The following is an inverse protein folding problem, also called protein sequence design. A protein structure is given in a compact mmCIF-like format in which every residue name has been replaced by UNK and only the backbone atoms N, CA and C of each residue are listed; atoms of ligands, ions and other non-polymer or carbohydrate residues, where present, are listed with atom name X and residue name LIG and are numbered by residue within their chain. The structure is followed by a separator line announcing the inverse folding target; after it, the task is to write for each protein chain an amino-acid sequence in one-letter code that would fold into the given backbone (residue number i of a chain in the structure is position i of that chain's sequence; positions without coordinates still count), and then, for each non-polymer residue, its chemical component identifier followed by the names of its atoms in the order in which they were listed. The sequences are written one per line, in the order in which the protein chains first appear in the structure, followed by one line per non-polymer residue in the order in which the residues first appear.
data_IF_418635916681
#
_entry.id   IF_418635916681
#
_cell.length_a   1.000
_cell.length_b   1.000
_cell.length_c   1.000
_cell.angle_alpha   90.00
_cell.angle_beta   90.00
_cell.angle_gamma   90.00
#
_symmetry.space_group_name_H-M   'P 1'
#
loop_
_entity.id
_entity.type
_entity.pdbx_description
1 polymer ?
#
# COMPACT_ATOMS: atom_id res chain seq x y z
N UNK A 1 -29.23 90.30 -4.93
CA UNK A 1 -28.04 89.47 -4.31
C UNK A 1 -29.06 88.27 -2.97
N UNK A 2 -27.95 87.18 -3.47
CA UNK A 2 -28.82 86.24 -2.35
C UNK A 2 -30.57 85.09 -2.61
N UNK A 3 -30.42 84.03 -2.89
CA UNK A 3 -31.30 82.96 -3.30
C UNK A 3 -31.37 82.28 -1.71
N UNK A 4 -32.91 82.11 -1.63
CA UNK A 4 -32.99 81.01 -0.87
C UNK A 4 -34.65 80.44 -0.75
N UNK A 5 -35.09 79.08 -1.46
CA UNK A 5 -36.13 78.31 -1.22
C UNK A 5 -36.10 76.81 -1.62
N UNK A 6 -36.82 76.15 -0.61
CA UNK A 6 -36.04 74.50 -0.67
C UNK A 6 -37.68 74.56 -0.83
N UNK A 7 -37.26 73.24 -2.00
CA UNK A 7 -38.53 72.41 -2.12
C UNK A 7 -37.94 71.09 -2.65
N UNK A 8 -38.66 70.33 -1.61
CA UNK A 8 -38.56 68.59 -1.14
C UNK A 8 -38.84 68.29 -2.63
N UNK A 9 -37.85 66.84 -2.98
CA UNK A 9 -38.99 65.92 -4.47
C UNK A 9 -37.99 64.55 -3.27
N UNK A 10 -39.09 63.68 -3.35
CA UNK A 10 -38.86 62.43 -3.00
C UNK A 10 -38.33 61.69 -4.14
N UNK A 11 -37.80 60.86 -4.07
CA UNK A 11 -36.38 60.21 -4.96
C UNK A 11 -37.34 58.44 -4.05
N UNK A 12 -38.37 57.98 -4.84
CA UNK A 12 -38.67 56.24 -4.48
C UNK A 12 -37.33 55.30 -4.71
N UNK A 13 -36.59 54.93 -3.26
CA UNK A 13 -36.22 53.73 -3.22
C UNK A 13 -37.13 52.34 -3.68
N UNK A 14 -36.61 52.05 -5.09
CA UNK A 14 -36.87 51.10 -6.12
C UNK A 14 -35.72 49.89 -5.21
N UNK A 15 -35.91 48.88 -4.35
CA UNK A 15 -34.99 48.29 -4.06
C UNK A 15 -35.51 46.66 -5.24
N UNK A 16 -34.65 46.54 -6.21
CA UNK A 16 -34.66 45.54 -6.58
C UNK A 16 -33.78 44.84 -6.27
N UNK A 17 -34.55 43.66 -5.60
CA UNK A 17 -34.15 42.25 -4.98
C UNK A 17 -33.78 40.98 -6.29
N UNK A 18 -32.91 41.69 -6.61
CA UNK A 18 -32.43 40.58 -7.72
C UNK A 18 -31.67 39.29 -6.81
N UNK A 19 -33.31 38.88 -6.34
CA UNK A 19 -33.17 37.26 -6.43
C UNK A 19 -32.11 36.17 -7.71
N UNK A 20 -30.47 36.15 -7.37
CA UNK A 20 -29.93 35.64 -8.40
C UNK A 20 -30.20 33.77 -7.65
N UNK A 21 -30.99 33.46 -8.65
CA UNK A 21 -30.81 31.85 -8.67
C UNK A 21 -29.79 31.50 -8.49
N UNK A 22 -29.06 30.94 -7.99
CA UNK A 22 -27.98 29.78 -7.71
C UNK A 22 -28.35 29.13 -8.66
N UNK A 23 -28.19 29.14 -9.81
CA UNK A 23 -28.52 27.69 -10.48
C UNK A 23 -27.13 27.08 -9.75
N UNK A 24 -27.53 25.85 -9.25
CA UNK A 24 -26.12 25.17 -9.05
C UNK A 24 -25.37 24.18 -10.05
N UNK A 25 -24.11 25.16 -9.94
CA UNK A 25 -23.07 24.46 -10.77
C UNK A 25 -23.11 23.07 -11.17
N UNK A 26 -23.23 22.28 -11.78
CA UNK A 26 -23.43 20.98 -12.04
C UNK A 26 -21.74 20.83 -11.29
N UNK A 27 -21.76 19.95 -10.45
CA UNK A 27 -20.44 19.37 -9.70
C UNK A 27 -19.63 19.24 -10.63
N UNK A 28 -18.45 19.90 -11.17
CA UNK A 28 -17.34 19.33 -11.72
C UNK A 28 -17.75 17.95 -12.02
N UNK A 29 -17.65 17.15 -13.01
CA UNK A 29 -17.47 15.82 -13.20
C UNK A 29 -16.03 15.52 -12.99
N UNK A 30 -15.41 14.65 -11.76
CA UNK A 30 -14.42 14.34 -11.74
C UNK A 30 -13.51 13.61 -12.23
N UNK A 31 -12.73 14.60 -13.13
CA UNK A 31 -12.44 13.42 -14.17
C UNK A 31 -11.53 12.52 -13.69
N UNK A 32 -11.83 11.04 -14.30
CA UNK A 32 -11.01 9.73 -14.00
C UNK A 32 -9.42 10.01 -14.40
N UNK A 33 -8.43 9.70 -13.46
CA UNK A 33 -7.19 10.32 -14.05
C UNK A 33 -6.73 9.27 -15.08
N UNK A 34 -6.37 9.92 -15.97
CA UNK A 34 -5.77 9.13 -17.01
C UNK A 34 -4.27 8.14 -16.63
N UNK A 35 -4.31 7.23 -16.91
CA UNK A 35 -3.29 6.25 -16.31
C UNK A 35 -2.60 5.70 -17.85
N UNK A 36 -1.07 5.65 -18.05
CA UNK A 36 -0.54 5.40 -18.87
C UNK A 36 0.50 4.32 -18.17
N UNK A 37 0.66 3.30 -19.16
CA UNK A 37 1.62 2.71 -18.57
C UNK A 37 3.13 3.20 -19.18
N UNK A 38 4.46 3.20 -18.76
CA UNK A 38 5.70 3.63 -18.56
C UNK A 38 6.13 2.41 -18.66
N UNK A 39 6.04 1.18 -18.24
CA UNK A 39 6.81 -0.11 -18.55
C UNK A 39 7.07 -0.88 -17.67
N UNK A 40 7.45 -2.01 -17.69
CA UNK A 40 7.49 -3.17 -16.84
C UNK A 40 8.95 -3.77 -16.47
N UNK A 41 9.38 -4.09 -15.60
CA UNK A 41 10.80 -4.93 -15.56
C UNK A 41 10.13 -6.15 -14.74
N UNK A 42 10.93 -7.40 -15.21
CA UNK A 42 10.60 -8.70 -14.35
C UNK A 42 12.40 -8.97 -13.56
N UNK A 43 11.76 -9.68 -12.67
CA UNK A 43 13.48 -9.91 -12.07
C UNK A 43 13.24 -11.22 -12.43
N UNK A 44 14.30 -11.98 -12.66
CA UNK A 44 14.20 -13.26 -12.90
C UNK A 44 13.71 -14.48 -11.83
N UNK A 45 13.19 -15.22 -12.02
CA UNK A 45 12.78 -16.17 -10.92
C UNK A 45 14.09 -16.62 -10.25
N UNK A 46 14.24 -16.82 -8.96
CA UNK A 46 15.33 -17.36 -7.93
C UNK A 46 16.44 -16.68 -8.36
N UNK A 47 16.60 -15.19 -8.88
CA UNK A 47 17.17 -14.42 -9.08
C UNK A 47 18.13 -14.44 -7.30
N UNK A 48 19.37 -15.00 -7.44
CA UNK A 48 20.49 -14.66 -6.18
C UNK A 48 21.12 -12.92 -6.11
N UNK A 49 20.97 -12.88 -5.11
CA UNK A 49 21.48 -11.23 -4.75
C UNK A 49 22.20 -11.33 -3.33
N UNK A 50 23.55 -11.04 -3.43
CA UNK A 50 24.30 -11.17 -2.09
C UNK A 50 23.63 -12.39 -0.97
N UNK A 51 24.06 -13.72 -1.13
CA UNK A 51 23.33 -14.86 -0.83
C UNK A 51 21.82 -15.00 -0.68
N UNK A 52 21.19 -14.42 -1.15
CA UNK A 52 19.66 -14.10 -0.70
C UNK A 52 18.85 -14.41 -1.74
N UNK A 53 17.49 -15.57 -1.99
CA UNK A 53 16.93 -15.37 -3.09
C UNK A 53 15.90 -14.32 -3.52
N UNK A 54 15.85 -13.40 -4.27
CA UNK A 54 15.11 -12.69 -4.63
C UNK A 54 13.37 -13.62 -5.20
N UNK A 55 12.27 -13.22 -4.71
CA UNK A 55 11.61 -13.63 -4.72
C UNK A 55 10.27 -13.06 -3.75
N UNK A 56 8.67 -13.77 -3.63
CA UNK A 56 7.84 -13.09 -3.14
C UNK A 56 7.82 -11.59 -2.15
N UNK A 57 7.79 -10.65 -3.48
CA UNK A 57 7.74 -9.29 -3.08
C UNK A 57 6.30 -8.82 -3.07
N UNK A 58 6.22 -8.39 -1.55
CA UNK A 58 4.92 -7.79 -1.29
C UNK A 58 4.83 -6.65 -0.98
N UNK A 59 5.77 -5.55 -1.12
CA UNK A 59 5.78 -4.43 -0.69
C UNK A 59 7.01 -3.24 -1.44
N UNK A 60 6.93 -2.20 -1.43
CA UNK A 60 7.78 -1.17 -2.32
C UNK A 60 7.51 0.11 -1.77
N UNK A 61 8.08 0.88 -1.52
CA UNK A 61 8.57 2.13 -1.01
C UNK A 61 9.99 3.15 -1.24
N UNK A 62 9.32 4.44 -1.49
CA UNK A 62 10.30 5.22 -2.01
C UNK A 62 11.06 5.79 -0.87
N UNK A 63 12.61 5.86 -0.81
CA UNK A 63 13.31 6.55 0.26
C UNK A 63 13.12 8.25 -1.06
N UNK A 64 12.39 9.42 -0.47
CA UNK A 64 13.04 10.58 -0.77
C UNK A 64 14.00 11.50 -0.43
N UNK A 65 14.70 11.03 0.31
CA UNK A 65 16.14 11.61 1.27
C UNK A 65 17.66 11.29 -0.15
N UNK A 66 17.02 9.63 -0.25
CA UNK A 66 18.43 8.80 -0.97
C UNK A 66 17.94 8.66 -2.66
N UNK A 67 16.32 8.89 -2.49
CA UNK A 67 16.41 8.39 -4.26
C UNK A 67 16.04 7.08 -4.37
N UNK A 68 16.42 6.20 -3.52
CA UNK A 68 16.23 4.68 -3.49
C UNK A 68 15.04 3.93 -3.23
N UNK A 69 14.67 2.77 -3.43
CA UNK A 69 13.24 1.94 -3.18
C UNK A 69 13.62 0.66 -2.24
N UNK A 70 13.29 1.08 -1.32
CA UNK A 70 12.88 -0.83 -0.57
C UNK A 70 12.04 -1.45 -0.93
N UNK A 71 12.61 -2.56 -1.08
CA UNK A 71 11.45 -4.16 -1.48
C UNK A 71 11.09 -5.23 -0.79
N UNK A 72 10.13 -5.07 0.02
CA UNK A 72 9.93 -6.01 0.99
C UNK A 72 9.84 -7.79 0.57
N UNK A 73 10.28 -8.55 1.48
CA UNK A 73 9.83 -9.99 1.13
C UNK A 73 9.08 -10.66 2.11
N UNK A 74 8.07 -11.18 1.61
CA UNK A 74 6.86 -12.03 2.39
C UNK A 74 7.66 -13.05 2.75
N UNK A 75 8.63 -13.96 2.41
CA UNK A 75 9.49 -14.99 2.54
C UNK A 75 9.25 -15.04 4.26
N UNK A 76 8.60 -16.36 4.09
CA UNK A 76 8.88 -16.99 5.98
C UNK A 76 10.54 -17.34 6.44
N UNK A 77 11.12 -16.65 6.07
CA UNK A 77 12.58 -17.03 6.05
C UNK A 77 12.61 -18.30 5.86
N UNK A 78 11.57 -19.29 4.54
CA UNK A 78 12.05 -20.06 4.49
C UNK A 78 12.60 -20.54 2.98
N UNK A 79 12.75 -19.62 2.05
CA UNK A 79 13.94 -19.22 1.37
C UNK A 79 15.36 -18.48 1.73
N UNK A 80 14.84 -18.03 2.32
CA UNK A 80 16.30 -16.53 2.59
C UNK A 80 15.94 -15.96 4.08
N UNK A 81 16.34 -16.09 5.26
CA UNK A 81 16.47 -15.18 5.96
C UNK A 81 14.96 -13.79 5.85
N UNK A 82 14.42 -13.67 6.51
CA UNK A 82 13.36 -12.65 6.08
C UNK A 82 14.75 -10.82 5.91
N UNK A 83 14.24 -10.48 5.18
CA UNK A 83 14.64 -9.28 4.74
C UNK A 83 13.64 -7.98 3.60
N UNK A 84 14.23 -6.79 3.02
CA UNK A 84 13.95 -6.01 2.50
C UNK A 84 15.67 -5.75 1.17
N UNK A 85 15.22 -5.54 0.14
CA UNK A 85 15.97 -5.21 -0.27
C UNK A 85 16.03 -3.37 -1.37
N UNK A 86 17.34 -3.04 -1.26
CA UNK A 86 17.47 -1.60 -1.68
C UNK A 86 17.73 -1.67 -2.76
N UNK A 87 16.86 -0.85 -4.13
CA UNK A 87 16.98 -0.78 -5.58
C UNK A 87 17.12 0.86 -5.70
N UNK A 88 18.01 0.36 -7.02
CA UNK A 88 18.11 1.87 -7.93
C UNK A 88 16.61 1.61 -8.91
N UNK A 89 15.75 2.47 -9.37
CA UNK A 89 14.77 1.99 -10.08
C UNK A 89 15.10 3.63 -11.12
N UNK A 90 15.35 3.31 -12.54
CA UNK A 90 15.48 4.10 -13.19
C UNK A 90 14.28 4.47 -14.30
N UNK A 91 13.48 5.62 -13.87
CA UNK A 91 12.18 6.14 -14.30
C UNK A 91 12.37 7.14 -14.86
N UNK A 92 11.61 7.33 -16.28
CA UNK A 92 11.66 9.00 -16.68
C UNK A 92 10.55 8.98 -17.38
N UNK A 93 10.42 9.99 -18.50
CA UNK A 93 8.94 10.53 -19.18
C UNK A 93 8.86 9.51 -20.04
N UNK A 94 9.81 8.64 -20.40
CA UNK A 94 10.18 8.18 -22.05
C UNK A 94 9.77 6.64 -21.40
N UNK A 95 10.15 6.09 -20.11
CA UNK A 95 9.51 4.87 -19.52
C UNK A 95 10.75 4.32 -18.46
N UNK A 96 10.05 2.93 -18.10
CA UNK A 96 10.75 2.30 -16.98
C UNK A 96 11.99 1.82 -18.18
N UNK A 97 13.44 2.28 -17.50
CA UNK A 97 14.69 1.64 -18.02
C UNK A 97 15.48 0.73 -17.07
N UNK A 98 15.33 0.43 -15.96
CA UNK A 98 16.30 -0.52 -15.74
C UNK A 98 15.68 -0.69 -13.67
N UNK A 99 15.91 -1.87 -13.19
CA UNK A 99 15.60 -2.10 -11.79
C UNK A 99 16.66 -2.47 -11.28
N UNK A 100 17.75 -2.36 -10.87
CA UNK A 100 19.11 -2.61 -10.42
C UNK A 100 18.84 -2.90 -8.38
N UNK A 101 18.92 -3.96 -8.12
CA UNK A 101 19.29 -4.43 -6.55
C UNK A 101 20.17 -3.96 -6.48
N UNK A 102 20.98 -3.23 -4.69
CA UNK A 102 22.03 -2.45 -4.77
C UNK A 102 22.21 -3.08 -3.22
N UNK A 103 21.50 -3.46 -2.35
CA UNK A 103 21.85 -3.66 -0.74
C UNK A 103 20.27 -4.66 -1.01
N UNK A 104 20.77 -5.55 0.67
CA UNK A 104 19.93 -6.65 1.07
C UNK A 104 20.16 -6.00 2.64
N UNK A 105 18.89 -5.96 3.51
CA UNK A 105 18.69 -5.85 4.76
C UNK A 105 18.13 -6.92 5.42
N UNK A 106 18.39 -7.41 6.27
CA UNK A 106 17.72 -8.98 7.18
C UNK A 106 17.13 -8.13 8.23
N UNK A 107 15.75 -8.55 8.25
CA UNK A 107 15.25 -8.44 9.48
C UNK A 107 15.48 -9.43 10.70
N UNK A 108 15.11 -8.56 12.09
CA UNK A 108 16.02 -9.36 12.73
C UNK A 108 15.08 -9.53 14.10
N UNK A 109 15.27 -10.38 14.74
CA UNK A 109 14.54 -10.46 16.53
C UNK A 109 14.99 -9.10 17.53
N UNK A 110 14.44 -9.31 18.18
CA UNK A 110 15.05 -8.28 19.43
C UNK A 110 16.38 -8.65 19.63
N UNK A 111 16.58 -10.19 19.86
CA UNK A 111 18.25 -10.23 20.57
C UNK A 111 18.97 -10.00 19.36
N UNK A 112 18.91 -10.11 17.80
CA UNK A 112 19.71 -9.45 16.88
C UNK A 112 19.82 -10.79 15.86
N UNK A 113 18.92 -11.73 16.41
CA UNK A 113 19.26 -13.26 15.34
C UNK A 113 18.50 -12.99 14.40
N UNK A 114 18.47 -13.54 13.05
CA UNK A 114 17.00 -13.94 12.35
C UNK A 114 16.06 -14.30 12.49
N UNK A 115 14.86 -14.56 11.83
CA UNK A 115 13.94 -14.39 12.39
C UNK A 115 13.93 -15.95 11.86
N UNK A 116 13.40 -17.48 12.75
CA UNK A 116 13.70 -18.83 12.37
C UNK A 116 12.72 -18.83 11.17
N UNK A 117 12.75 -20.20 10.27
CA UNK A 117 11.56 -20.64 9.54
C UNK A 117 10.71 -21.55 10.50
N UNK A 118 9.33 -21.37 10.09
CA UNK A 118 8.16 -21.94 10.96
C UNK A 118 8.53 -23.22 11.35
N UNK A 119 9.27 -24.18 11.25
CA UNK A 119 9.53 -25.32 10.95
C UNK A 119 10.70 -25.63 12.56
N UNK A 120 11.47 -24.55 12.37
CA UNK A 120 12.17 -24.57 13.35
C UNK A 120 11.53 -23.69 14.72
N UNK A 121 10.59 -22.60 14.26
CA UNK A 121 10.05 -21.95 14.92
C UNK A 121 8.86 -23.19 16.28
N UNK A 122 8.20 -23.63 15.42
CA UNK A 122 8.06 -24.66 16.09
C UNK A 122 8.59 -25.64 17.23
N UNK A 123 9.55 -25.63 17.19
CA UNK A 123 10.10 -26.54 18.38
C UNK A 123 10.81 -25.13 19.66
N UNK A 124 11.56 -24.70 18.83
CA UNK A 124 12.01 -23.43 19.31
C UNK A 124 10.79 -22.53 20.45
N UNK A 125 10.17 -22.86 19.91
CA UNK A 125 8.54 -21.44 21.29
C UNK A 125 8.55 -22.42 22.16
N UNK A 126 9.06 -23.45 22.44
CA UNK A 126 8.63 -24.02 23.74
C UNK A 126 10.10 -23.42 24.63
N UNK A 127 11.13 -22.88 24.51
CA UNK A 127 11.93 -22.41 25.18
C UNK A 127 11.72 -21.03 25.56
N UNK A 128 10.59 -20.05 25.04
CA UNK A 128 10.10 -18.51 25.53
C UNK A 128 8.67 -18.84 25.61
N UNK A 129 8.53 -17.64 26.82
CA UNK A 129 7.31 -17.60 27.40
C UNK A 129 6.02 -17.41 26.43
N UNK A 130 5.06 -17.91 26.72
CA UNK A 130 3.43 -17.58 25.68
C UNK A 130 3.69 -15.85 25.05
N UNK A 131 3.30 -15.09 26.12
CA UNK A 131 3.40 -13.69 25.90
C UNK A 131 4.76 -12.78 24.98
N UNK A 132 5.83 -13.84 24.64
CA UNK A 132 6.86 -12.81 23.90
C UNK A 132 6.72 -13.68 22.63
N UNK A 133 6.26 -14.86 22.37
CA UNK A 133 6.45 -15.80 20.97
C UNK A 133 6.10 -14.93 19.77
N UNK A 134 5.28 -13.73 20.03
CA UNK A 134 5.14 -13.16 18.90
C UNK A 134 5.97 -12.27 18.60
N UNK A 135 7.44 -11.56 18.97
CA UNK A 135 8.00 -11.00 19.39
C UNK A 135 9.00 -11.99 18.31
N UNK A 136 9.69 -13.20 18.99
CA UNK A 136 10.90 -14.06 18.70
C UNK A 136 9.92 -15.20 17.87
N UNK A 137 9.35 -15.38 17.60
CA UNK A 137 8.61 -16.13 16.33
C UNK A 137 9.12 -16.16 14.80
N UNK A 138 8.43 -17.15 14.05
CA UNK A 138 8.88 -16.78 12.60
C UNK A 138 8.25 -15.70 12.49
N UNK A 139 8.24 -14.95 11.12
CA UNK A 139 7.40 -13.78 10.35
C UNK A 139 7.31 -13.79 9.27
N UNK A 140 5.74 -12.93 8.72
CA UNK A 140 4.98 -12.81 7.75
C UNK A 140 4.90 -11.72 7.29
N UNK A 141 5.99 -11.23 6.53
CA UNK A 141 5.94 -9.49 6.42
C UNK A 141 5.44 -8.88 4.89
N UNK A 142 4.72 -8.20 5.17
CA UNK A 142 3.76 -7.74 4.33
C UNK A 142 3.77 -6.33 3.68
N UNK A 143 4.43 -4.97 4.65
CA UNK A 143 4.49 -4.14 4.39
C UNK A 143 5.45 -3.56 5.00
N UNK A 144 5.79 -2.40 4.19
CA UNK A 144 7.13 -1.82 4.46
C UNK A 144 6.60 -0.48 4.01
N UNK A 145 7.20 0.65 5.07
CA UNK A 145 6.91 2.39 4.45
C UNK A 145 8.25 2.84 5.39
N UNK A 146 8.39 3.87 4.40
CA UNK A 146 9.99 4.76 4.92
C UNK A 146 8.92 6.18 5.44
N UNK A 147 9.66 6.67 6.73
CA UNK A 147 8.88 7.77 7.04
C UNK A 147 9.99 9.04 6.43
N UNK A 148 9.47 9.95 5.20
CA UNK A 148 10.33 10.67 4.65
C UNK A 148 11.23 11.81 5.16
N UNK A 149 10.78 12.56 6.73
CA UNK A 149 11.33 13.08 7.69
C UNK A 149 12.39 12.62 8.07
N UNK A 150 12.38 11.20 8.83
CA UNK A 150 13.67 10.23 9.44
C UNK A 150 14.30 9.23 8.67
N UNK A 151 13.69 8.99 7.37
CA UNK A 151 14.33 7.83 6.92
C UNK A 151 14.24 6.61 7.43
N UNK A 152 13.16 6.48 9.05
CA UNK A 152 13.03 4.81 9.66
C UNK A 152 12.56 4.72 8.78
N UNK A 153 12.32 3.23 8.80
CA UNK A 153 11.74 2.00 7.88
C UNK A 153 10.62 1.52 9.45
N UNK A 154 9.15 1.32 8.73
CA UNK A 154 8.25 0.90 9.65
C UNK A 154 7.70 -0.24 8.82
N UNK A 155 7.69 -1.59 9.02
CA UNK A 155 7.22 -2.69 8.43
C UNK A 155 5.90 -3.45 9.33
N UNK A 156 5.38 -4.54 8.84
CA UNK A 156 4.02 -5.10 9.62
C UNK A 156 4.44 -6.44 9.07
N UNK A 157 3.65 -7.42 9.57
CA UNK A 157 3.53 -8.42 9.56
C UNK A 157 2.14 -8.98 9.88
N UNK A 158 2.13 -10.04 8.90
CA UNK A 158 -0.06 -10.51 8.59
C UNK A 158 0.03 -11.62 10.13
N UNK A 159 0.65 -11.48 10.65
CA UNK A 159 0.96 -12.80 11.41
C UNK A 159 0.71 -14.09 11.01
N UNK A 160 0.30 -15.51 11.96
CA UNK A 160 0.17 -16.39 11.40
C UNK A 160 -0.47 -17.29 12.10
N UNK A 161 -1.35 -18.65 11.63
CA UNK A 161 -2.29 -19.36 12.00
C UNK A 161 -1.48 -20.52 11.40
N UNK A 162 -1.19 -21.33 11.76
CA UNK A 162 -0.70 -22.63 11.47
C UNK A 162 -1.12 -24.27 11.91
N UNK A 163 -2.11 -24.72 11.62
CA UNK A 163 -2.61 -25.89 12.86
C UNK A 163 -2.82 -27.01 11.81
N UNK A 164 -1.27 -27.79 12.24
CA UNK A 164 -1.35 -29.28 11.45
C UNK A 164 -2.65 -30.25 11.94
N UNK A 165 -2.94 -31.10 10.65
CA UNK A 165 -3.63 -31.96 10.66
C UNK A 165 -3.23 -33.77 10.67
N UNK A 166 -3.35 -34.11 11.86
CA UNK A 166 -2.76 -35.48 11.97
C UNK A 166 -1.41 -35.67 12.07
N UNK A 167 -1.02 -35.95 13.34
CA UNK A 167 0.36 -36.00 13.88
C UNK A 167 0.26 -37.00 15.34
N UNK A 168 1.42 -36.88 16.40
CA UNK A 168 1.83 -36.86 17.43
C UNK A 168 1.02 -35.55 17.91
N UNK A 169 0.50 -35.70 19.55
CA UNK A 169 0.19 -34.16 20.05
C UNK A 169 1.12 -32.92 19.92
N UNK A 170 2.39 -33.91 20.09
CA UNK A 170 3.40 -32.63 20.16
C UNK A 170 3.56 -31.97 18.47
N UNK A 171 3.33 -32.64 17.44
CA UNK A 171 2.88 -32.10 15.94
C UNK A 171 1.52 -31.33 16.00
N UNK A 172 0.60 -31.61 16.90
CA UNK A 172 -1.12 -31.49 16.36
C UNK A 172 -0.74 -29.73 16.73
N UNK A 173 0.50 -29.10 17.62
CA UNK A 173 0.30 -27.69 18.50
C UNK A 173 0.00 -27.06 17.44
N UNK A 174 -0.40 -25.60 17.53
CA UNK A 174 -0.64 -24.96 16.46
C UNK A 174 0.09 -23.82 16.80
N UNK A 175 0.76 -23.70 15.77
CA UNK A 175 1.33 -21.96 15.27
C UNK A 175 0.84 -20.76 15.37
N UNK A 176 0.33 -19.58 16.44
CA UNK A 176 -0.79 -18.64 16.33
C UNK A 176 0.40 -17.33 16.48
N UNK A 177 0.69 -16.92 15.40
CA UNK A 177 0.96 -14.99 15.64
C UNK A 177 0.41 -13.94 15.12
N UNK A 178 0.41 -13.13 16.03
CA UNK A 178 -0.89 -12.32 15.96
C UNK A 178 0.13 -11.02 15.18
N UNK A 179 -0.93 -10.77 13.73
CA UNK A 179 -0.50 -9.78 12.73
C UNK A 179 -0.70 -8.71 13.54
N UNK A 180 0.54 -8.16 13.08
CA UNK A 180 0.67 -6.79 13.88
C UNK A 180 0.94 -5.44 13.11
N UNK A 181 0.24 -4.20 12.95
CA UNK A 181 0.67 -3.34 12.34
C UNK A 181 1.72 -2.30 13.30
N UNK A 182 2.56 -2.00 13.52
CA UNK A 182 3.74 -0.73 14.05
C UNK A 182 3.48 0.75 13.53
N UNK A 183 2.33 1.36 13.95
CA UNK A 183 1.89 2.64 13.52
C UNK A 183 2.81 4.13 13.59
N UNK A 184 2.67 4.76 12.57
CA UNK A 184 2.89 6.43 13.11
C UNK A 184 1.93 7.06 12.82
N UNK A 185 1.32 7.92 13.88
CA UNK A 185 -0.01 9.14 13.98
C UNK A 185 -0.38 9.23 12.75
N UNK A 186 -1.91 8.91 12.74
CA UNK A 186 -2.79 9.47 12.28
C UNK A 186 -2.90 10.86 11.06
N UNK A 187 -2.82 10.87 9.85
CA UNK A 187 -3.45 11.46 9.13
C UNK A 187 -4.42 11.40 7.81
N UNK A 188 -5.25 12.27 7.95
CA UNK A 188 -6.42 12.68 7.38
C UNK A 188 -6.85 12.71 6.06
N UNK A 189 -5.67 12.24 5.66
CA UNK A 189 -5.08 12.87 3.91
C UNK A 189 -6.05 11.46 3.52
N UNK A 190 -6.78 11.64 2.50
CA UNK A 190 -7.18 10.25 1.42
C UNK A 190 -5.62 9.48 1.08
N UNK A 191 -5.75 8.09 1.08
CA UNK A 191 -4.94 7.28 0.55
C UNK A 191 -4.85 6.40 -0.74
N UNK A 192 -3.81 6.15 -1.49
CA UNK A 192 -4.02 5.16 -2.56
C UNK A 192 -4.13 3.72 -1.67
N UNK A 193 -5.32 3.17 -2.05
CA UNK A 193 -5.27 1.69 -1.83
C UNK A 193 -5.28 0.55 -3.37
N UNK A 194 -4.41 0.00 -3.41
CA UNK A 194 -4.75 -1.67 -3.90
C UNK A 194 -5.49 -1.86 -3.45
N UNK A 195 -6.41 -2.63 -4.20
CA UNK A 195 -7.50 -3.24 -3.85
C UNK A 195 -7.39 -5.00 -4.65
N UNK A 196 -7.43 -5.49 -4.10
CA UNK A 196 -7.39 -7.02 -5.17
C UNK A 196 -8.56 -8.34 -4.91
N UNK A 197 -9.14 -8.63 -5.43
CA UNK A 197 -9.83 -10.00 -5.65
C UNK A 197 -8.90 -10.97 -6.42
N UNK A 198 -9.24 -12.47 -5.56
CA UNK A 198 -8.70 -13.75 -6.44
C UNK A 198 -10.26 -14.26 -6.74
N UNK A 199 -10.88 -14.61 -7.74
CA UNK A 199 -11.66 -15.62 -7.79
C UNK A 199 -11.63 -16.61 -9.11
N UNK A 200 -11.01 -18.19 -8.57
CA UNK A 200 -10.89 -19.11 -9.27
C UNK A 200 -11.04 -18.56 -10.97
N UNK A 201 -12.17 -19.73 -11.67
CA UNK A 201 -12.05 -19.37 -13.08
C UNK A 201 -12.22 -17.68 -14.03
N UNK A 202 -12.36 -16.80 -12.72
CA UNK A 202 -12.77 -15.56 -13.03
C UNK A 202 -11.04 -14.95 -12.45
N UNK A 203 -10.33 -15.26 -12.48
CA UNK A 203 -8.74 -14.45 -12.39
C UNK A 203 -8.91 -13.55 -11.53
N UNK A 204 -7.37 -12.59 -11.59
CA UNK A 204 -7.18 -11.78 -10.17
C UNK A 204 -7.84 -10.40 -10.72
N UNK A 205 -8.77 -9.67 -9.83
CA UNK A 205 -8.83 -7.90 -10.25
C UNK A 205 -8.43 -7.37 -9.45
N UNK A 206 -7.70 -6.33 -9.93
CA UNK A 206 -6.72 -5.14 -8.90
C UNK A 206 -6.89 -3.84 -9.58
N UNK A 207 -7.57 -3.63 -8.36
CA UNK A 207 -7.53 -1.83 -8.62
C UNK A 207 -7.29 -0.78 -8.03
N UNK A 208 -6.38 0.73 -8.47
CA UNK A 208 -6.43 1.49 -7.12
C UNK A 208 -7.51 2.16 -6.92
N UNK A 209 -7.70 2.48 -5.74
CA UNK A 209 -8.76 3.01 -5.13
C UNK A 209 -8.22 4.10 -4.10
N UNK A 210 -9.01 5.68 -4.51
CA UNK A 210 -8.35 6.91 -3.42
C UNK A 210 -9.55 5.72 -1.94
N UNK A 211 -9.72 6.03 -0.86
CA UNK A 211 -9.77 5.89 0.30
C UNK A 211 -9.68 7.08 1.23
N UNK A 212 -11.11 7.42 1.46
CA UNK A 212 -10.98 8.60 2.75
C UNK A 212 -11.78 7.82 4.00
N UNK A 213 -10.83 8.15 5.26
CA UNK A 213 -11.20 7.83 6.48
C UNK A 213 -12.43 8.86 7.34
N UNK A 214 -11.66 10.18 6.63
CA UNK A 214 -12.66 11.36 7.23
C UNK A 214 -14.02 11.08 7.80
N UNK A 215 -14.83 10.09 7.37
CA UNK A 215 -15.91 10.34 7.51
C UNK A 215 -16.28 8.36 7.80
N UNK A 216 -15.32 8.05 8.21
CA UNK A 216 -15.46 6.68 8.44
C UNK A 216 -15.92 6.51 10.06
N UNK A 217 -16.74 5.10 10.09
CA UNK A 217 -16.77 5.22 11.96
C UNK A 217 -15.29 4.85 12.59
N UNK A 218 -15.18 5.05 13.76
CA UNK A 218 -13.76 4.32 14.13
C UNK A 218 -14.69 2.88 14.80
N UNK A 219 -14.16 1.97 14.86
CA UNK A 219 -14.45 0.60 14.57
C UNK A 219 -13.59 0.16 15.43
N UNK A 220 -12.13 0.64 16.54
CA UNK A 220 -11.21 0.14 17.05
C UNK A 220 -11.61 -0.66 18.45
N UNK A 221 -12.80 0.13 18.82
CA UNK A 221 -13.17 -0.63 20.59
C UNK A 221 -14.52 -1.22 19.75
N UNK A 222 -14.89 -1.48 18.83
CA UNK A 222 -16.04 -2.85 18.00
C UNK A 222 -15.62 -4.15 17.94
N UNK A 223 -16.25 -4.81 18.86
CA UNK A 223 -16.34 -6.63 19.08
C UNK A 223 -16.44 -6.93 17.63
N UNK A 224 -17.77 -6.13 16.83
CA UNK A 224 -18.58 -7.12 15.53
C UNK A 224 -18.67 -6.01 14.45
N UNK A 225 -19.34 -5.75 13.55
CA UNK A 225 -19.48 -4.84 12.27
C UNK A 225 -20.87 -6.07 12.20
N UNK A 226 -21.51 -7.04 12.15
CA UNK A 226 -22.61 -7.81 12.30
C UNK A 226 -24.32 -6.98 12.38
N UNK A 227 -23.83 -6.33 13.30
CA UNK A 227 -25.37 -5.22 12.79
C UNK A 227 -25.02 -4.16 12.24
N UNK A 228 -24.61 -3.61 11.21
CA UNK A 228 -24.52 -2.95 10.10
C UNK A 228 -24.64 -1.73 10.65
N UNK A 229 -24.44 -1.23 11.86
CA UNK A 229 -25.25 0.41 12.44
C UNK A 229 -23.48 0.92 12.56
N UNK A 230 -22.62 1.15 11.06
CA UNK A 230 -21.43 1.99 11.38
C UNK A 230 -21.55 2.39 9.50
N UNK A 231 -20.50 3.74 9.81
CA UNK A 231 -20.58 4.54 8.28
C UNK A 231 -19.35 3.96 7.76
N UNK A 232 -19.18 3.26 6.68
CA UNK A 232 -18.07 2.84 5.72
C UNK A 232 -17.41 3.76 5.61
N UNK A 233 -15.71 3.23 4.65
CA UNK A 233 -14.74 4.72 4.51
C UNK A 233 -15.15 4.97 2.93
N UNK A 234 -15.18 6.15 2.21
CA UNK A 234 -15.12 6.56 1.16
C UNK A 234 -14.77 5.87 0.18
N UNK A 235 -15.21 5.07 -1.07
CA UNK A 235 -14.00 4.86 -1.78
C UNK A 235 -14.23 5.29 -3.62
N UNK A 236 -13.44 5.97 -4.00
CA UNK A 236 -13.54 6.33 -5.75
C UNK A 236 -12.31 5.52 -5.96
N UNK A 237 -12.92 5.04 -6.86
CA UNK A 237 -12.39 4.09 -8.12
C UNK A 237 -11.59 5.06 -9.06
N UNK A 238 -9.94 4.94 -9.14
CA UNK A 238 -9.45 5.48 -10.08
C UNK A 238 -8.88 5.08 -11.21
N UNK A 239 -8.51 3.36 -11.01
CA UNK A 239 -7.92 2.70 -12.08
C UNK A 239 -8.58 1.31 -11.65
N UNK A 240 -8.69 0.40 -13.26
CA UNK A 240 -9.03 -0.66 -13.03
C UNK A 240 -7.92 -1.62 -13.96
N UNK A 241 -6.80 -2.26 -13.40
CA UNK A 241 -5.78 -3.08 -14.14
C UNK A 241 -6.30 -4.19 -14.88
N UNK A 242 -7.31 -4.72 -14.39
CA UNK A 242 -7.91 -5.97 -14.77
C UNK A 242 -8.06 -6.17 -15.81
N UNK A 243 -7.16 -5.51 -17.44
CA UNK A 243 -8.01 -5.58 -18.62
C UNK A 243 -7.57 -7.20 -19.12
N UNK A 244 -8.32 -8.01 -19.95
CA UNK A 244 -7.59 -9.72 -20.39
C UNK A 244 -6.76 -9.20 -20.86
N UNK A 245 -5.62 -9.59 -20.68
CA UNK A 245 -4.18 -9.75 -21.48
C UNK A 245 -2.97 -8.56 -21.02
N UNK A 246 -3.53 -8.17 -20.06
CA UNK A 246 -2.05 -7.45 -19.37
C UNK A 246 -1.46 -8.47 -18.25
N UNK A 247 0.02 -8.48 -18.52
CA UNK A 247 0.16 -9.51 -17.34
C UNK A 247 0.53 -9.12 -16.00
N UNK A 248 -0.85 -8.73 -15.28
CA UNK A 248 -0.41 -8.42 -14.63
C UNK A 248 -0.81 -9.22 -12.91
N UNK A 249 -0.10 -10.33 -13.20
CA UNK A 249 -0.20 -11.70 -11.99
C UNK A 249 0.12 -10.45 -10.65
N UNK A 250 -0.25 -11.02 -9.90
CA UNK A 250 0.13 -10.87 -8.21
C UNK A 250 0.64 -9.61 -7.60
N UNK A 251 0.10 -8.11 -8.23
CA UNK A 251 0.31 -7.18 -7.92
C UNK A 251 0.48 -6.86 -6.49
N UNK A 252 1.21 -6.85 -5.40
CA UNK A 252 1.00 -6.33 -3.99
C UNK A 252 1.36 -5.19 -3.46
N UNK A 253 1.90 -4.74 -4.05
CA UNK A 253 2.72 -3.55 -3.50
C UNK A 253 2.83 -2.21 -4.46
N UNK A 254 2.23 -1.05 -3.88
CA UNK A 254 2.12 0.49 -4.11
C UNK A 254 3.24 1.52 -4.07
N UNK A 255 3.78 2.42 -4.61
CA UNK A 255 4.62 3.58 -4.57
C UNK A 255 4.31 4.47 -4.86
N UNK A 256 4.33 5.62 -4.54
CA UNK A 256 5.14 6.91 -5.64
C UNK A 256 6.35 6.72 -5.94
N UNK A 257 6.77 7.17 -7.72
CA UNK A 257 7.44 7.35 -7.63
C UNK A 257 8.46 8.96 -8.04
N UNK A 258 8.79 9.31 -9.04
CA UNK A 258 8.92 10.96 -9.52
C UNK A 258 8.08 11.31 -10.10
N UNK A 259 8.19 12.41 -10.56
CA UNK A 259 6.95 13.56 -10.64
C UNK A 259 7.83 13.61 -12.45
N UNK A 260 6.60 13.77 -13.42
CA UNK A 260 7.30 13.79 -14.93
C UNK A 260 7.23 15.24 -14.99
N UNK A 261 7.87 15.51 -16.22
CA UNK A 261 8.16 17.02 -16.44
C UNK A 261 6.58 17.27 -17.04
N UNK A 262 5.89 16.27 -17.66
CA UNK A 262 4.62 16.62 -18.20
C UNK A 262 3.55 17.59 -16.75
N UNK A 263 3.69 17.12 -15.86
CA UNK A 263 2.98 17.04 -14.84
C UNK A 263 2.38 16.16 -14.22
N UNK A 264 2.51 14.97 -14.70
CA UNK A 264 1.97 13.73 -14.44
C UNK A 264 3.22 13.08 -13.21
N UNK A 265 2.31 12.49 -12.54
CA UNK A 265 3.14 11.51 -11.22
C UNK A 265 3.02 9.93 -11.36
N UNK A 266 4.39 9.34 -11.62
CA UNK A 266 4.53 8.07 -11.51
C UNK A 266 4.28 7.38 -10.21
N UNK A 267 3.73 6.19 -10.63
CA UNK A 267 2.94 4.99 -9.84
C UNK A 267 3.60 3.67 -10.10
N UNK A 268 4.66 3.30 -9.11
CA UNK A 268 5.27 1.92 -9.02
C UNK A 268 4.63 0.87 -8.28
N UNK A 269 4.40 0.10 -9.33
CA UNK A 269 3.76 -1.41 -8.67
C UNK A 269 4.83 -2.53 -8.49
N UNK A 270 4.51 -3.00 -7.16
CA UNK A 270 5.51 -4.39 -7.09
C UNK A 270 4.42 -6.13 -7.13
N UNK A 271 4.86 -6.69 -7.66
CA UNK A 271 3.93 -8.14 -7.34
C UNK A 271 5.13 -9.07 -7.43
N UNK A 272 4.46 -9.76 -6.65
CA UNK A 272 5.39 -11.37 -5.91
C UNK A 272 5.32 -12.13 -7.00
N UNK A 273 6.31 -13.20 -6.93
CA UNK A 273 6.45 -14.60 -7.50
C UNK A 273 5.86 -15.70 -6.64
N UNK A 274 5.68 -15.56 -5.25
CA UNK A 274 5.38 -16.61 -4.41
C UNK A 274 6.22 -17.80 -4.02
N UNK A 275 7.64 -17.76 -4.88
CA UNK A 275 8.74 -18.41 -5.56
C UNK A 275 8.38 -19.32 -5.88
N UNK A 276 7.46 -19.18 -6.92
CA UNK A 276 6.97 -20.13 -8.04
C UNK A 276 7.27 -19.99 -9.38
N UNK A 277 7.81 -20.62 -9.80
CA UNK A 277 8.10 -20.25 -11.54
C UNK A 277 6.79 -20.21 -12.37
N UNK A 278 5.86 -20.49 -12.08
CA UNK A 278 4.44 -19.87 -12.81
C UNK A 278 4.23 -18.26 -12.50
N UNK A 279 4.90 -17.51 -11.79
CA UNK A 279 4.50 -16.54 -11.58
C UNK A 279 6.11 -15.50 -12.07
N UNK A 280 6.15 -13.93 -11.36
CA UNK A 280 6.88 -13.11 -11.77
C UNK A 280 7.02 -12.52 -11.11
N UNK A 281 8.56 -12.46 -10.85
CA UNK A 281 9.12 -11.20 -9.66
C UNK A 281 8.74 -9.54 -10.59
N UNK A 282 8.13 -8.99 -10.52
CA UNK A 282 7.68 -7.40 -11.34
C UNK A 282 7.68 -6.25 -10.64
N UNK A 283 7.92 -5.21 -11.22
CA UNK A 283 7.89 -3.67 -11.15
C UNK A 283 7.28 -3.56 -12.08
N UNK A 284 6.21 -2.94 -12.24
CA UNK A 284 5.42 -2.07 -13.02
C UNK A 284 5.44 -0.44 -12.73
N UNK A 285 5.73 0.56 -13.73
CA UNK A 285 5.53 1.33 -13.74
C UNK A 285 4.20 2.45 -14.58
N UNK A 286 3.25 2.93 -13.74
CA UNK A 286 2.81 3.68 -14.97
C UNK A 286 2.93 5.52 -14.15
N UNK A 287 2.43 6.28 -15.65
CA UNK A 287 2.27 7.74 -15.46
C UNK A 287 0.49 7.48 -15.04
N UNK A 288 -0.18 8.34 -14.15
CA UNK A 288 -0.87 9.22 -13.66
C UNK A 288 -0.98 10.66 -14.03
N UNK A 289 -2.57 11.06 -14.11
CA UNK A 289 -2.20 12.52 -14.56
C UNK A 289 -4.10 13.17 -14.22
#
# INVERSE_FOLDING_TARGET
MLAMSSRVSAAILAAIVAASMLVPQPAAVAQVPTVRLLGEQTIPHRTNFQDTVVGGLSSIDHDPETGRYALLSDDWSDYSPARYYTAAIELDADGLHDVALTDVTLLRRPDGQTYPTIQDWRVEQHGYPEGVRNAFGTVDPEELRIDPLTGDLAWTSEGQRNVLSGGSPADAEPVLLDPTIRPSTADTTPFLVLERDYVGDAGTSIRIVEVSTSRAADVLDRHSLADGDFRPVSKRPLVDLGEPGATIDDIEGITWGPALPSGERTLLLVGGDDFSSAQSTRITALAVG
#
